data_IF_170144545872
#
_entry.id   IF_170144545872
#
_cell.length_a   1.000
_cell.length_b   1.000
_cell.length_c   1.000
_cell.angle_alpha   90.00
_cell.angle_beta   90.00
_cell.angle_gamma   90.00
#
_symmetry.space_group_name_H-M   'P 1'
#
loop_
_entity.id
_entity.type
_entity.pdbx_description
1 polymer ?
#
# COMPACT_ATOMS: atom_id res chain seq x y z
N UNK A 1 -5.25 -7.42 -22.45
CA UNK A 1 -5.81 -8.30 -21.51
C UNK A 1 -4.38 -9.71 -21.45
N UNK A 2 -3.70 -9.85 -21.88
CA UNK A 2 -2.29 -10.65 -21.34
C UNK A 2 -1.43 -9.95 -19.90
N UNK A 3 -1.48 -8.83 -20.30
CA UNK A 3 -0.60 -7.95 -19.26
C UNK A 3 -1.35 -8.13 -17.71
N UNK A 4 -2.27 -7.91 -18.08
CA UNK A 4 -3.06 -8.10 -16.39
C UNK A 4 -3.14 -9.92 -15.91
N UNK A 5 -3.03 -10.85 -16.43
CA UNK A 5 -2.73 -12.08 -16.19
C UNK A 5 -1.21 -12.35 -15.96
N UNK A 6 -0.34 -11.82 -17.03
CA UNK A 6 0.97 -12.10 -16.40
C UNK A 6 0.93 -11.45 -15.01
N UNK A 7 0.99 -10.20 -14.65
CA UNK A 7 0.44 -9.66 -13.67
C UNK A 7 -0.11 -10.40 -11.95
N UNK A 8 -0.88 -10.79 -12.36
CA UNK A 8 -1.70 -12.01 -11.39
C UNK A 8 -0.64 -13.19 -11.27
N UNK A 9 0.05 -13.80 -12.04
CA UNK A 9 1.01 -14.89 -11.83
C UNK A 9 1.87 -14.28 -11.51
N UNK A 10 2.78 -13.59 -11.66
CA UNK A 10 3.94 -12.94 -10.80
C UNK A 10 3.73 -12.34 -8.86
N UNK A 11 2.81 -11.88 -9.01
CA UNK A 11 2.22 -12.01 -7.79
C UNK A 11 2.09 -13.65 -6.88
N UNK A 12 1.51 -14.51 -7.33
CA UNK A 12 1.16 -15.85 -7.23
C UNK A 12 3.06 -16.40 -6.92
N UNK A 13 3.69 -16.35 -7.85
CA UNK A 13 5.19 -16.79 -7.67
C UNK A 13 5.88 -15.77 -6.62
N UNK A 14 5.60 -14.44 -6.26
CA UNK A 14 6.57 -13.40 -5.31
C UNK A 14 5.70 -14.66 -3.75
N UNK A 15 4.47 -14.56 -3.86
CA UNK A 15 3.84 -15.14 -2.17
C UNK A 15 4.56 -16.60 -2.45
N UNK A 16 4.59 -17.78 -3.15
CA UNK A 16 5.10 -18.87 -3.00
C UNK A 16 6.75 -18.65 -2.84
N UNK A 17 7.68 -18.16 -3.60
CA UNK A 17 9.12 -17.96 -3.28
C UNK A 17 9.28 -17.70 -1.67
N UNK A 18 10.09 -18.42 -1.44
CA UNK A 18 10.88 -18.21 -0.09
C UNK A 18 12.02 -17.99 -0.09
N UNK A 19 12.83 -17.75 -1.08
CA UNK A 19 13.96 -17.09 -1.49
C UNK A 19 13.83 -15.55 -1.24
N UNK A 20 14.31 -14.45 -0.35
CA UNK A 20 14.24 -13.10 0.02
C UNK A 20 14.80 -12.63 -1.59
N UNK A 21 15.59 -13.03 -2.03
CA UNK A 21 16.56 -12.82 -3.59
C UNK A 21 15.40 -13.06 -4.86
N UNK A 22 15.22 -14.14 -4.68
CA UNK A 22 14.26 -14.34 -5.91
C UNK A 22 13.32 -13.11 -6.09
N UNK A 23 12.49 -13.29 -5.02
CA UNK A 23 11.55 -12.47 -4.40
C UNK A 23 11.31 -11.00 -4.87
N UNK A 24 12.89 -10.86 -4.49
CA UNK A 24 13.32 -8.84 -4.85
C UNK A 24 13.07 -9.16 -6.72
N UNK A 25 13.55 -9.94 -7.50
CA UNK A 25 13.88 -10.27 -8.75
C UNK A 25 12.70 -10.11 -9.20
N UNK A 26 11.37 -11.23 -8.75
CA UNK A 26 10.02 -11.14 -9.52
C UNK A 26 9.73 -9.72 -9.17
N UNK A 27 9.65 -9.40 -8.27
CA UNK A 27 9.37 -7.67 -7.95
C UNK A 27 9.89 -6.92 -8.59
N UNK A 28 10.61 -6.71 -9.01
CA UNK A 28 11.57 -5.97 -10.11
C UNK A 28 11.20 -6.09 -11.37
N UNK A 29 10.53 -7.39 -11.65
CA UNK A 29 9.96 -8.03 -13.01
C UNK A 29 8.25 -7.68 -13.18
N UNK A 30 8.01 -7.73 -11.93
CA UNK A 30 6.22 -7.46 -12.11
C UNK A 30 6.65 -5.97 -11.98
N UNK A 31 7.11 -4.93 -11.35
CA UNK A 31 7.61 -3.50 -12.03
C UNK A 31 7.73 -2.90 -13.39
N UNK A 32 8.63 -3.59 -13.57
CA UNK A 32 8.73 -3.43 -15.39
C UNK A 32 7.42 -3.83 -16.32
N UNK A 33 6.66 -4.57 -16.11
CA UNK A 33 5.60 -5.21 -16.53
C UNK A 33 4.49 -4.14 -15.90
N UNK A 34 4.33 -3.43 -15.04
CA UNK A 34 3.54 -2.21 -14.74
C UNK A 34 4.25 -0.88 -15.59
N UNK A 35 5.27 -0.63 -15.79
CA UNK A 35 5.77 0.63 -16.30
C UNK A 35 5.31 0.07 -17.96
N UNK A 36 5.66 -0.67 -18.41
CA UNK A 36 5.02 -0.97 -20.01
C UNK A 36 4.00 -0.51 -20.11
N UNK A 37 2.96 -0.49 -19.37
CA UNK A 37 1.49 -0.15 -19.13
C UNK A 37 1.68 1.40 -19.33
N UNK A 38 0.48 1.95 -20.23
CA UNK A 38 0.39 3.31 -20.65
C UNK A 38 -0.63 3.44 -18.59
N UNK A 39 -0.03 5.30 -19.03
CA UNK A 39 -0.60 5.77 -17.84
C UNK A 39 -1.71 5.75 -17.43
N UNK A 40 -3.03 5.46 -18.47
CA UNK A 40 -4.15 5.33 -17.99
C UNK A 40 -4.39 3.92 -17.60
N UNK A 41 -3.91 2.91 -18.07
CA UNK A 41 -3.89 1.36 -17.55
C UNK A 41 -3.38 1.52 -16.05
N UNK A 42 -2.18 1.46 -16.15
CA UNK A 42 -1.39 1.57 -14.73
C UNK A 42 -2.66 2.81 -13.85
N UNK A 43 -3.09 3.59 -14.13
CA UNK A 43 -4.20 4.42 -13.11
C UNK A 43 -5.61 3.70 -12.65
N UNK A 44 -5.60 2.78 -14.09
CA UNK A 44 -6.74 1.77 -13.99
C UNK A 44 -6.52 0.55 -13.06
N UNK A 45 -5.26 -0.04 -13.17
CA UNK A 45 -4.89 -1.23 -12.02
C UNK A 45 -4.66 -0.71 -10.82
N UNK A 46 -4.48 0.53 -10.79
CA UNK A 46 -4.04 1.05 -9.16
C UNK A 46 -5.40 1.10 -8.35
N UNK A 47 -6.14 1.63 -9.26
CA UNK A 47 -7.62 1.25 -8.94
C UNK A 47 -8.27 0.57 -8.70
N UNK A 48 -8.04 -0.68 -9.47
CA UNK A 48 -8.86 -2.45 -9.02
C UNK A 48 -8.54 -2.51 -7.97
N UNK A 49 -6.86 -2.55 -7.92
CA UNK A 49 -5.96 -2.66 -6.97
C UNK A 49 -6.20 -2.35 -5.36
N UNK A 50 -6.80 -1.34 -5.81
CA UNK A 50 -6.81 -0.34 -4.18
C UNK A 50 -5.42 0.47 -3.84
N UNK A 51 -4.71 0.65 -4.89
CA UNK A 51 -3.62 1.09 -4.88
C UNK A 51 -3.38 2.87 -5.19
N UNK A 52 -4.25 3.41 -5.43
CA UNK A 52 -4.90 4.86 -5.60
C UNK A 52 -3.82 5.58 -4.53
N UNK A 53 -3.23 6.36 -5.37
CA UNK A 53 -1.75 7.40 -4.64
C UNK A 53 -0.79 6.10 -4.28
N UNK A 54 -0.41 4.74 -4.89
CA UNK A 54 0.74 4.60 -4.93
C UNK A 54 1.97 4.90 -5.28
N UNK A 55 1.90 6.04 -6.28
CA UNK A 55 2.59 7.11 -6.74
C UNK A 55 3.31 8.45 -5.63
N UNK A 56 2.03 8.63 -4.71
CA UNK A 56 2.34 9.46 -3.63
C UNK A 56 2.87 8.61 -2.46
N UNK A 57 2.67 7.10 -2.30
CA UNK A 57 3.55 6.58 -1.57
C UNK A 57 4.94 6.37 -2.03
N UNK A 58 5.63 6.12 -3.29
CA UNK A 58 7.06 6.31 -3.96
C UNK A 58 7.50 7.92 -3.43
N UNK A 59 6.98 8.58 -3.74
CA UNK A 59 6.95 9.87 -3.46
C UNK A 59 7.49 10.12 -2.13
N UNK A 60 6.40 9.96 -1.03
CA UNK A 60 6.73 9.83 0.33
C UNK A 60 8.13 8.92 1.17
N UNK A 61 7.89 7.74 0.11
CA UNK A 61 9.27 7.07 0.56
C UNK A 61 10.51 7.75 0.14
N UNK A 62 10.41 7.89 -0.84
CA UNK A 62 11.66 8.74 -1.86
C UNK A 62 12.01 10.54 -0.66
N UNK A 63 10.94 10.91 -0.39
CA UNK A 63 11.13 12.21 0.82
C UNK A 63 11.72 11.54 1.77
N UNK A 64 11.05 10.74 2.18
CA UNK A 64 11.76 10.11 3.96
C UNK A 64 13.02 9.47 4.07
N UNK A 65 13.27 9.03 2.87
CA UNK A 65 14.93 8.35 2.54
C UNK A 65 15.63 9.47 2.21
N UNK A 66 15.37 10.97 1.96
CA UNK A 66 16.06 11.91 1.13
C UNK A 66 16.75 11.42 0.09
N UNK A 67 15.57 11.02 -0.85
CA UNK A 67 16.35 11.09 -2.02
C UNK A 67 15.08 11.39 -3.03
N UNK A 68 15.51 12.02 -4.22
CA UNK A 68 14.78 12.02 -5.11
C UNK A 68 14.02 10.35 -5.46
N UNK A 69 12.65 10.86 -5.66
CA UNK A 69 11.79 9.64 -6.24
C UNK A 69 12.43 8.71 -7.26
N UNK A 70 13.11 9.48 -8.67
CA UNK A 70 13.87 9.00 -9.65
C UNK A 70 15.64 8.11 -8.97
N UNK A 71 15.70 8.79 -7.81
CA UNK A 71 16.99 8.09 -7.52
C UNK A 71 16.78 6.62 -6.79
N UNK A 72 15.83 6.64 -5.54
CA UNK A 72 14.85 5.82 -5.42
C UNK A 72 14.60 4.30 -6.29
N UNK A 73 14.65 4.93 -7.75
CA UNK A 73 13.88 4.02 -8.74
C UNK A 73 15.29 3.89 -9.62
N UNK A 74 16.25 4.33 -9.45
CA UNK A 74 17.67 3.88 -9.90
C UNK A 74 18.41 3.41 -8.80
N UNK A 75 18.35 3.08 -7.57
CA UNK A 75 18.57 2.26 -6.49
C UNK A 75 18.03 0.93 -6.81
N UNK A 76 16.74 0.87 -7.03
CA UNK A 76 15.81 -0.37 -7.24
C UNK A 76 16.19 -0.77 -8.52
N UNK A 77 16.86 0.18 -9.61
CA UNK A 77 17.63 -0.69 -10.76
C UNK A 77 18.75 -1.26 -10.84
N UNK A 78 19.89 -0.54 -10.28
CA UNK A 78 21.09 -1.27 -9.62
C UNK A 78 20.90 -2.21 -9.47
N UNK A 79 19.92 -2.22 -8.23
CA UNK A 79 19.98 -3.44 -7.54
C UNK A 79 19.32 -4.82 -8.31
N UNK A 80 18.70 -4.89 -9.65
CA UNK A 80 18.33 -5.63 -10.48
C UNK A 80 19.54 -6.41 -11.30
N UNK A 81 20.55 -5.69 -11.21
CA UNK A 81 21.78 -5.59 -11.91
C UNK A 81 22.74 -6.24 -11.07
N UNK A 82 23.24 -5.81 -9.92
CA UNK A 82 23.77 -5.77 -9.07
C UNK A 82 23.57 -7.16 -7.69
N UNK A 83 24.37 -8.29 -7.45
CA UNK A 83 23.96 -8.86 -6.00
C UNK A 83 23.38 -8.48 -5.24
N UNK A 84 22.03 -8.73 -5.05
CA UNK A 84 20.46 -8.53 -4.35
C UNK A 84 20.65 -8.60 -2.40
N UNK A 85 21.72 -9.24 -1.94
CA UNK A 85 22.27 -9.04 -1.18
C UNK A 85 23.80 -7.72 -0.95
N UNK A 86 24.12 -7.09 -1.92
CA UNK A 86 24.82 -5.92 -1.73
C UNK A 86 23.60 -4.87 -1.38
N UNK A 87 22.74 -4.78 -2.61
CA UNK A 87 20.98 -3.53 -2.68
C UNK A 87 20.59 -3.84 -0.91
N UNK A 88 20.24 -4.67 -0.79
CA UNK A 88 19.54 -5.09 1.08
C UNK A 88 20.58 -4.66 1.61
N UNK A 89 21.84 -4.50 1.73
CA UNK A 89 23.03 -3.71 2.60
C UNK A 89 23.32 -2.27 2.08
N UNK A 90 23.36 -2.09 1.19
CA UNK A 90 22.96 -0.57 0.49
C UNK A 90 21.71 -0.39 1.66
N UNK A 91 20.44 -0.43 1.35
CA UNK A 91 18.94 -0.08 1.75
C UNK A 91 18.92 0.20 3.15
N UNK A 92 20.01 -1.15 3.83
CA UNK A 92 19.81 -0.93 5.24
C UNK A 92 21.16 0.07 5.58
N UNK A 93 22.37 0.05 4.81
CA UNK A 93 23.45 1.44 5.13
C UNK A 93 22.47 2.73 4.61
N UNK A 94 21.46 3.22 4.15
CA UNK A 94 20.85 4.36 3.82
C UNK A 94 20.27 4.48 5.08
N UNK A 95 19.86 4.01 6.39
CA UNK A 95 19.35 4.11 7.20
C UNK A 95 20.21 4.99 8.38
N UNK A 96 21.91 4.61 7.58
CA UNK A 96 22.38 5.41 8.67
C UNK A 96 22.47 6.88 8.03
N UNK A 97 22.89 7.67 9.04
CA UNK A 97 23.07 9.03 8.04
C UNK A 97 24.37 9.54 7.20
N UNK A 98 25.35 9.03 7.90
CA UNK A 98 26.62 9.05 7.40
C UNK A 98 26.62 8.31 6.34
N UNK A 99 26.71 6.76 6.24
CA UNK A 99 26.45 6.23 4.46
C UNK A 99 25.38 6.61 3.47
N UNK A 100 24.31 7.19 4.17
CA UNK A 100 23.50 8.20 2.95
C UNK A 100 24.65 9.49 2.39
N UNK A 101 24.79 10.20 3.14
CA UNK A 101 25.79 11.09 2.79
C UNK A 101 26.87 10.61 1.88
N UNK A 102 27.32 9.57 2.31
CA UNK A 102 28.70 8.88 1.01
C UNK A 102 27.91 8.50 -0.22
N UNK A 103 26.74 8.04 -0.16
CA UNK A 103 26.26 7.57 -1.08
C UNK A 103 25.78 8.50 -1.98
N UNK A 104 25.13 9.37 -1.54
CA UNK A 104 24.55 10.85 -2.00
C UNK A 104 26.40 11.38 -3.00
N UNK A 105 27.14 11.53 -1.99
CA UNK A 105 28.25 11.86 -3.20
C UNK A 105 28.78 11.37 -3.88
N UNK A 106 28.92 9.81 -3.71
CA UNK A 106 29.36 8.77 -5.03
C UNK A 106 28.40 8.87 -6.32
N UNK A 107 27.39 9.20 -6.13
CA UNK A 107 26.36 9.25 -7.20
C UNK A 107 26.73 10.52 -7.44
N UNK A 108 26.70 11.64 -6.75
CA UNK A 108 27.18 12.79 -8.00
C UNK A 108 28.07 13.10 -8.60
N UNK A 109 29.47 12.34 -7.76
CA UNK A 109 30.77 12.16 -8.60
C UNK A 109 30.24 11.01 -9.79
N UNK A 110 29.54 9.88 -10.13
CA UNK A 110 29.29 9.34 -11.29
C UNK A 110 28.43 10.08 -12.16
N UNK A 111 27.92 10.79 -11.45
CA UNK A 111 26.60 12.01 -12.53
C UNK A 111 27.48 12.94 -13.02
N UNK A 112 28.67 13.32 -12.74
CA UNK A 112 30.04 14.32 -12.94
C UNK A 112 30.61 13.39 -14.03
N UNK A 113 30.86 12.49 -14.25
CA UNK A 113 31.76 11.52 -14.53
C UNK A 113 30.92 11.37 -16.28
N UNK A 114 29.75 10.79 -15.82
CA UNK A 114 28.50 10.83 -17.42
C UNK A 114 28.64 12.03 -17.88
N UNK A 115 28.48 13.22 -17.42
CA UNK A 115 28.20 14.17 -17.96
C UNK A 115 29.50 15.02 -18.77
N UNK A 116 30.35 14.65 -18.30
CA UNK A 116 32.04 14.63 -18.74
C UNK A 116 32.38 14.16 -19.76
N UNK A 117 31.94 12.83 -19.99
CA UNK A 117 31.88 11.91 -21.40
C UNK A 117 31.26 12.16 -22.27
N UNK A 118 30.10 12.85 -22.32
CA UNK A 118 28.84 13.00 -23.15
C UNK A 118 29.34 14.29 -24.34
N UNK A 119 30.71 15.12 -24.26
CA UNK A 119 31.28 15.69 -25.20
C UNK A 119 32.28 15.38 -25.73
N UNK A 120 32.49 13.91 -26.11
CA UNK A 120 34.13 13.91 -26.73
C UNK A 120 33.34 12.47 -28.11
N UNK A 121 31.92 12.90 -28.64
CA UNK A 121 31.57 11.81 -29.53
C UNK A 121 31.63 12.92 -31.12
N UNK A 122 32.90 12.29 -31.79
CA UNK A 122 32.71 12.72 -33.17
C UNK A 122 31.39 12.20 -34.22
N UNK A 123 30.36 12.55 -34.52
CA UNK A 123 29.68 12.34 -35.45
C UNK A 123 29.74 11.53 -36.56
N UNK A 124 28.88 10.63 -36.11
CA UNK A 124 29.41 9.49 -37.47
C UNK A 124 28.24 9.48 -38.05
N UNK A 125 28.02 9.77 -39.60
CA UNK A 125 26.76 9.76 -40.81
C UNK A 125 26.78 8.73 -41.36
N UNK A 126 25.22 8.37 -41.32
CA UNK A 126 25.26 6.67 -41.84
C UNK A 126 25.02 6.61 -43.63
N UNK A 127 25.71 5.29 -43.74
CA UNK A 127 26.07 5.22 -45.02
C UNK A 127 25.50 3.44 -45.68
N UNK A 128 24.16 3.54 -46.12
CA UNK A 128 23.87 2.15 -47.27
C UNK A 128 24.21 1.00 -46.76
N UNK A 129 23.95 0.13 -46.95
CA UNK A 129 23.72 -1.37 -47.60
C UNK A 129 24.47 -1.86 -48.48
N UNK A 130 25.01 -3.40 -48.29
CA UNK A 130 25.97 -3.99 -49.11
C UNK A 130 26.14 -5.17 -48.28
N UNK A 131 25.13 -6.12 -48.54
CA UNK A 131 25.93 -7.42 -48.72
C UNK A 131 26.63 -7.94 -49.79
N UNK A 132 27.48 -8.82 -50.02
CA UNK A 132 27.25 -10.26 -49.64
C UNK A 132 28.56 -11.13 -49.69
N UNK A 133 28.25 -12.30 -48.96
CA UNK A 133 28.99 -13.72 -49.55
C UNK A 133 30.70 -13.95 -49.49
N UNK A 134 30.96 -15.38 -48.89
CA UNK A 134 31.36 -16.44 -48.69
C UNK A 134 32.62 -16.30 -48.00
N UNK A 135 32.57 -17.83 -47.82
CA UNK A 135 33.68 -18.78 -46.99
C UNK A 135 35.32 -18.53 -46.51
N UNK A 136 35.44 -18.98 -45.47
CA UNK A 136 36.52 -19.63 -45.38
C UNK A 136 36.66 -20.61 -43.53
N UNK A 137 36.43 -21.65 -43.77
CA UNK A 137 37.02 -22.93 -43.44
C UNK A 137 38.16 -22.83 -42.12
N UNK A 138 38.18 -24.11 -41.09
CA UNK A 138 38.51 -24.30 -40.25
C UNK A 138 39.14 -23.44 -39.12
N UNK A 139 39.46 -23.47 -38.05
CA UNK A 139 40.00 -24.67 -37.50
C UNK A 139 39.25 -25.28 -36.03
N UNK A 140 39.23 -26.38 -35.57
CA UNK A 140 38.92 -26.97 -34.60
C UNK A 140 40.13 -26.96 -33.42
N UNK A 141 40.32 -26.31 -32.61
CA UNK A 141 41.42 -26.06 -31.30
C UNK A 141 40.78 -26.82 -30.72
N UNK A 142 41.68 -27.60 -29.76
CA UNK A 142 40.91 -28.36 -28.13
C UNK A 142 40.79 -27.93 -27.38
N UNK A 143 39.94 -28.56 -26.55
CA UNK A 143 39.90 -28.24 -25.45
C UNK A 143 40.39 -28.15 -24.34
N UNK A 144 40.65 -26.77 -23.38
CA UNK A 144 42.22 -26.53 -22.50
C UNK A 144 41.17 -27.32 -21.30
N UNK A 145 42.02 -28.12 -20.55
CA UNK A 145 41.63 -28.26 -19.23
C UNK A 145 40.70 -27.58 -18.28
N UNK A 146 39.59 -28.16 -17.73
CA UNK A 146 39.03 -28.03 -16.60
C UNK A 146 39.88 -27.37 -15.54
N UNK A 147 40.34 -26.31 -14.62
CA UNK A 147 41.03 -26.20 -13.46
C UNK A 147 40.62 -27.15 -11.91
N UNK A 148 40.77 -27.40 -11.77
CA UNK A 148 40.43 -28.67 -10.37
C UNK A 148 40.36 -27.51 -9.25
N UNK A 149 39.12 -28.02 -8.75
CA UNK A 149 38.67 -27.08 -7.41
C UNK A 149 39.33 -27.51 -6.27
N UNK A 150 40.30 -26.60 -6.29
CA UNK A 150 40.67 -27.14 -4.79
C UNK A 150 40.40 -27.17 -3.34
N UNK A 151 39.33 -28.31 -2.85
CA UNK A 151 38.49 -28.43 -1.45
C UNK A 151 39.50 -27.67 -0.37
N UNK A 152 39.40 -26.81 0.28
CA UNK A 152 39.83 -26.07 1.39
C UNK A 152 39.25 -26.27 2.33
N UNK A 153 39.68 -27.32 3.18
CA UNK A 153 38.91 -27.73 4.38
C UNK A 153 38.81 -26.57 5.52
N UNK A 154 38.03 -26.49 5.70
CA UNK A 154 37.76 -25.54 7.05
C UNK A 154 38.19 -26.06 8.00
N UNK A 155 39.10 -25.79 8.92
CA UNK A 155 38.97 -25.92 9.97
C UNK A 155 38.28 -25.34 10.97
N UNK A 156 37.68 -25.80 12.19
CA UNK A 156 37.31 -25.83 13.39
C UNK A 156 37.49 -24.44 14.00
N UNK A 157 36.83 -23.59 14.34
CA UNK A 157 37.15 -22.11 15.38
C UNK A 157 37.37 -22.96 16.66
N UNK A 158 38.61 -22.62 17.48
CA UNK A 158 38.22 -23.26 18.74
C UNK A 158 37.95 -22.13 19.60
N UNK A 159 37.77 -23.09 21.11
CA UNK A 159 36.31 -22.86 21.86
C UNK A 159 37.20 -21.57 22.57
N UNK A 160 35.86 -20.38 23.05
CA UNK A 160 36.52 -19.64 23.59
C UNK A 160 36.12 -20.01 25.34
N UNK A 161 36.74 -19.37 26.14
CA UNK A 161 36.95 -19.63 27.27
C UNK A 161 35.80 -18.57 28.02
N UNK A 162 34.72 -18.97 29.02
CA UNK A 162 34.44 -18.07 29.78
C UNK A 162 34.97 -17.14 30.24
N UNK A 163 34.68 -15.59 30.32
CA UNK A 163 35.38 -14.57 31.13
C UNK A 163 34.20 -13.83 32.18
N UNK A 164 34.04 -14.22 33.27
CA UNK A 164 33.63 -13.63 34.38
C UNK A 164 33.78 -12.05 34.07
N UNK A 165 32.66 -11.40 34.48
CA UNK A 165 32.52 -9.88 34.48
C UNK A 165 31.55 -9.34 35.49
N UNK A 166 32.02 -9.73 37.08
CA UNK A 166 32.09 -8.91 37.57
C UNK A 166 32.24 -7.16 37.44
N UNK A 167 31.40 -6.30 37.08
CA UNK A 167 31.69 -4.74 37.54
C UNK A 167 29.96 -3.91 37.71
N UNK A 168 29.76 -3.40 38.90
CA UNK A 168 30.07 -2.66 39.51
C UNK A 168 29.49 -1.31 39.23
N UNK A 169 28.80 -0.88 40.29
CA UNK A 169 27.80 0.65 39.60
C UNK A 169 29.15 1.61 39.44
N UNK A 170 28.47 2.65 38.87
CA UNK A 170 28.40 3.65 39.49
C UNK A 170 27.92 5.07 39.76
N UNK A 171 27.57 5.63 40.99
CA UNK A 171 27.10 7.09 41.45
C UNK A 171 26.13 8.05 41.16
N UNK A 172 24.80 7.41 41.51
CA UNK A 172 24.38 9.02 41.28
C UNK A 172 25.22 10.74 41.74
N UNK A 173 24.95 11.42 41.32
CA UNK A 173 25.05 12.64 41.99
C UNK A 173 23.80 13.93 41.13
N UNK A 174 23.47 14.62 41.88
CA UNK A 174 22.80 15.62 41.60
C UNK A 174 23.14 16.96 40.91
N UNK A 175 22.11 17.51 39.93
CA UNK A 175 22.51 19.16 39.24
C UNK A 175 20.92 20.02 39.45
N UNK A 176 21.08 20.96 40.34
CA UNK A 176 20.34 21.79 40.36
C UNK A 176 20.50 23.02 39.54
N UNK A 177 19.67 23.84 39.94
CA UNK A 177 18.83 24.89 39.03
C UNK A 177 20.09 25.96 38.78
N UNK A 178 19.88 26.44 37.74
CA UNK A 178 20.06 28.09 37.32
C UNK A 178 19.26 28.57 35.92
N UNK A 179 18.14 29.18 35.57
CA UNK A 179 18.68 30.47 35.48
C UNK A 179 19.81 31.12 34.14
N UNK A 180 19.66 31.90 33.22
CA UNK A 180 18.74 33.04 32.74
C UNK A 180 19.04 33.12 31.24
N UNK A 181 17.99 33.77 30.75
CA UNK A 181 17.77 35.12 29.55
C UNK A 181 18.82 35.52 28.89
N UNK A 182 17.73 36.27 27.71
CA UNK A 182 18.87 36.50 26.64
C UNK A 182 18.55 36.23 25.43
N UNK A 183 18.58 36.43 24.35
CA UNK A 183 17.90 37.68 23.73
C UNK A 183 17.53 37.61 22.41
N UNK A 184 16.52 39.14 21.99
CA UNK A 184 16.11 38.76 20.36
C UNK A 184 17.05 38.63 19.72
N UNK A 185 16.27 37.97 18.21
CA UNK A 185 17.14 37.96 17.07
C UNK A 185 16.15 38.07 15.63
N UNK A 186 15.90 38.84 14.79
CA UNK A 186 15.18 40.07 13.99
C UNK A 186 14.70 39.23 12.97
N UNK A 187 13.09 39.78 12.41
CA UNK A 187 12.23 39.64 11.78
C UNK A 187 12.48 38.48 10.73
N UNK A 188 11.41 37.66 10.63
CA UNK A 188 11.35 37.07 9.97
C UNK A 188 10.55 37.78 8.37
N UNK A 189 11.15 38.21 7.77
CA UNK A 189 10.02 39.00 6.43
C UNK A 189 9.16 38.14 5.80
N UNK A 190 8.17 38.57 6.07
CA UNK A 190 6.77 38.01 5.47
C UNK A 190 6.24 37.96 4.01
N UNK A 191 7.08 36.86 3.22
CA UNK A 191 6.93 36.52 1.58
C UNK A 191 5.49 36.75 1.75
N UNK A 192 4.76 37.27 1.23
CA UNK A 192 3.43 37.10 1.06
C UNK A 192 3.08 36.47 -0.73
N UNK A 193 2.46 35.65 -0.48
CA UNK A 193 2.35 34.25 -1.80
C UNK A 193 1.28 34.83 -2.29
N UNK A 194 1.61 34.94 -4.34
CA UNK A 194 0.53 35.18 -5.24
C UNK A 194 -0.50 34.94 -5.01
N UNK A 195 -1.82 35.47 -5.54
CA UNK A 195 -3.12 35.60 -5.77
C UNK A 195 -3.42 34.17 -6.60
N UNK A 196 -4.19 33.53 -6.58
CA UNK A 196 -4.56 32.13 -7.56
C UNK A 196 -5.42 32.66 -8.53
N UNK A 197 -5.61 32.50 -9.75
CA UNK A 197 -6.08 33.12 -11.19
C UNK A 197 -7.32 32.23 -10.58
N UNK A 198 -8.42 33.21 -10.74
CA UNK A 198 -10.49 32.96 -10.38
C UNK A 198 -10.51 32.02 -12.02
N UNK A 199 -10.81 30.21 -11.10
CA UNK A 199 -11.68 29.69 -12.09
C UNK A 199 -12.56 30.21 -12.94
N UNK A 200 -12.77 30.67 -13.94
CA UNK A 200 -13.84 30.36 -14.87
C UNK A 200 -15.02 29.42 -14.48
N UNK A 201 -16.42 29.30 -14.24
CA UNK A 201 -17.37 28.48 -14.00
C UNK A 201 -17.48 28.38 -15.80
N UNK A 202 -18.20 26.92 -15.70
CA UNK A 202 -18.70 26.41 -17.53
C UNK A 202 -20.47 26.78 -17.15
N UNK A 203 -21.12 27.14 -18.43
CA UNK A 203 -22.69 27.83 -18.02
C UNK A 203 -22.84 26.37 -17.85
N UNK A 204 -24.14 26.01 -16.69
CA UNK A 204 -25.31 25.19 -16.95
C UNK A 204 -25.64 24.23 -17.87
N UNK A 205 -26.18 23.52 -18.12
CA UNK A 205 -26.66 22.70 -19.51
C UNK A 205 -28.13 22.32 -19.15
N UNK A 206 -28.74 23.09 -20.06
CA UNK A 206 -30.49 23.03 -20.08
C UNK A 206 -30.74 21.33 -19.39
N UNK A 207 -31.97 21.10 -18.73
CA UNK A 207 -32.37 20.22 -18.27
C UNK A 207 -33.63 19.97 -19.58
N UNK A 208 -34.09 19.36 -20.73
CA UNK A 208 -35.09 18.52 -20.99
C UNK A 208 -36.19 17.41 -20.40
N UNK A 209 -37.31 18.08 -20.24
CA UNK A 209 -38.14 17.11 -19.56
C UNK A 209 -38.68 16.21 -20.85
N UNK A 210 -38.79 14.99 -21.00
CA UNK A 210 -39.05 14.23 -22.02
C UNK A 210 -40.51 13.21 -21.46
N UNK A 211 -41.20 13.52 -20.94
CA UNK A 211 -42.49 12.99 -21.30
C UNK A 211 -42.66 11.31 -21.86
N UNK A 212 -42.72 10.10 -21.32
CA UNK A 212 -43.54 9.31 -22.36
C UNK A 212 -44.06 7.95 -21.32
N UNK A 213 -45.27 8.23 -21.81
CA UNK A 213 -46.49 7.46 -21.65
C UNK A 213 -46.24 6.00 -21.45
N UNK A 214 -47.19 5.57 -20.36
CA UNK A 214 -48.00 4.14 -20.62
C UNK A 214 -48.48 3.41 -21.64
N UNK A 215 -48.65 2.11 -21.78
CA UNK A 215 -49.74 1.89 -22.65
C UNK A 215 -50.14 0.43 -21.41
N UNK A 216 -51.62 0.65 -21.08
CA UNK A 216 -52.44 -0.18 -21.24
C UNK A 216 -52.61 -1.57 -20.68
N UNK A 217 -53.43 -1.68 -19.67
CA UNK A 217 -54.02 -3.01 -19.50
C UNK A 217 -55.01 -3.81 -20.33
N UNK A 218 -54.47 -5.42 -20.29
CA UNK A 218 -55.11 -6.25 -21.01
C UNK A 218 -56.22 -7.46 -20.19
N UNK A 219 -57.06 -8.24 -20.50
CA UNK A 219 -58.19 -8.49 -19.93
C UNK A 219 -57.63 -9.57 -19.04
N UNK A 220 -58.39 -9.59 -17.75
CA UNK A 220 -58.53 -10.76 -16.43
C UNK A 220 -59.56 -12.22 -17.32
N UNK A 221 -58.63 -13.04 -17.17
CA UNK A 221 -59.75 -14.33 -17.41
C UNK A 221 -59.79 -14.57 -16.00
N UNK A 222 -61.06 -14.88 -15.84
CA UNK A 222 -61.81 -15.34 -14.42
C UNK A 222 -62.20 -17.04 -14.98
N UNK A 223 -61.40 -17.98 -14.01
CA UNK A 223 -61.50 -18.92 -13.75
C UNK A 223 -60.97 -19.85 -12.40
N UNK A 224 -61.34 -19.61 -11.72
CA UNK A 224 -62.24 -20.87 -11.29
C UNK A 224 -61.70 -22.16 -10.98
N UNK A 225 -61.05 -22.29 -9.52
CA UNK A 225 -60.29 -23.61 -8.95
C UNK A 225 -60.88 -23.32 -7.43
N UNK A 226 -61.58 -23.94 -6.75
CA UNK A 226 -61.78 -23.77 -5.37
C UNK A 226 -60.41 -24.53 -4.85
N UNK A 227 -59.47 -24.39 -4.63
CA UNK A 227 -57.72 -24.52 -3.54
C UNK A 227 -58.67 -24.82 -1.81
N UNK A 228 -58.60 -25.57 -1.17
CA UNK A 228 -58.70 -26.23 -0.26
C UNK A 228 -58.43 -25.23 0.80
N UNK A 229 -59.02 -24.11 1.96
CA UNK A 229 -58.02 -23.54 2.94
C UNK A 229 -56.93 -23.78 3.58
N UNK A 230 -56.27 -24.08 3.01
CA UNK A 230 -54.94 -23.98 3.51
C UNK A 230 -54.85 -22.54 4.46
N UNK A 231 -54.55 -23.14 5.61
CA UNK A 231 -54.52 -22.18 6.47
C UNK A 231 -53.06 -21.40 6.43
N UNK A 232 -53.51 -20.30 5.91
CA UNK A 232 -52.56 -18.85 5.80
C UNK A 232 -51.90 -19.06 6.68
N UNK A 233 -50.74 -19.38 7.10
CA UNK A 233 -48.95 -19.65 7.61
C UNK A 233 -49.09 -18.09 7.68
N UNK A 234 -48.92 -17.22 8.59
CA UNK A 234 -48.64 -15.83 8.68
C UNK A 234 -46.97 -15.78 7.95
N UNK A 235 -46.99 -14.84 6.76
CA UNK A 235 -45.67 -15.02 6.19
C UNK A 235 -44.42 -14.95 7.08
N UNK A 236 -43.23 -15.86 6.96
CA UNK A 236 -42.23 -15.18 7.92
C UNK A 236 -41.88 -14.32 7.81
N UNK A 237 -41.14 -13.81 8.81
CA UNK A 237 -40.70 -12.10 8.34
C UNK A 237 -39.91 -12.26 7.38
N UNK A 238 -39.32 -11.13 6.80
CA UNK A 238 -38.43 -11.15 5.77
C UNK A 238 -37.02 -11.60 6.25
N UNK A 239 -35.76 -12.30 6.17
CA UNK A 239 -34.99 -12.30 6.88
C UNK A 239 -34.28 -10.54 6.85
N UNK A 240 -33.62 -10.80 8.28
CA UNK A 240 -33.37 -9.26 8.20
C UNK A 240 -32.17 -8.88 6.80
N UNK A 241 -31.95 -7.51 6.69
CA UNK A 241 -31.43 -7.19 5.38
C UNK A 241 -29.72 -7.27 5.06
N UNK A 242 -28.94 -7.78 6.04
CA UNK A 242 -27.76 -8.57 6.12
C UNK A 242 -27.43 -10.00 5.91
N UNK A 243 -28.63 -10.42 6.31
CA UNK A 243 -28.42 -11.77 6.64
C UNK A 243 -28.10 -13.02 5.57
N UNK A 244 -26.94 -13.45 6.27
CA UNK A 244 -26.15 -14.58 5.04
C UNK A 244 -25.31 -13.81 4.35
N UNK A 245 -25.03 -12.40 4.58
CA UNK A 245 -23.70 -11.88 4.40
C UNK A 245 -22.22 -12.68 4.28
N UNK A 246 -22.11 -12.81 5.68
CA UNK A 246 -21.04 -13.92 6.38
C UNK A 246 -21.18 -14.40 5.37
N UNK A 247 -21.70 -15.90 4.88
CA UNK A 247 -21.86 -17.07 4.34
C UNK A 247 -21.49 -17.18 2.96
N UNK A 248 -22.36 -15.68 2.50
CA UNK A 248 -21.78 -15.54 0.89
C UNK A 248 -20.44 -15.41 0.97
N UNK A 249 -19.53 -14.09 1.97
CA UNK A 249 -17.98 -14.24 2.14
C UNK A 249 -17.67 -15.33 2.51
N UNK A 250 -17.80 -15.89 3.16
CA UNK A 250 -17.09 -17.24 3.20
C UNK A 250 -16.84 -18.16 2.47
N UNK A 251 -17.77 -18.23 1.47
CA UNK A 251 -18.26 -19.27 0.10
C UNK A 251 -17.26 -18.86 -0.57
N UNK A 252 -16.63 -17.84 -0.86
CA UNK A 252 -16.10 -17.13 -1.86
C UNK A 252 -14.32 -17.53 -2.10
N UNK A 253 -13.63 -18.03 -2.30
CA UNK A 253 -12.33 -18.54 -2.17
C UNK A 253 -11.20 -16.77 -2.50
N UNK A 254 -11.57 -16.18 -3.65
CA UNK A 254 -10.58 -14.96 -3.65
C UNK A 254 -10.36 -13.52 -3.10
N UNK A 255 -9.95 -13.92 -1.54
CA UNK A 255 -9.94 -12.18 -1.48
C UNK A 255 -10.28 -10.84 -1.76
N UNK A 256 -9.94 -11.49 -3.25
CA UNK A 256 -10.47 -9.61 -3.63
C UNK A 256 -11.70 -9.64 -4.32
N UNK A 257 -12.58 -10.91 -4.12
CA UNK A 257 -14.15 -11.07 -5.13
C UNK A 257 -15.06 -10.71 -3.29
N UNK A 258 -14.17 -11.48 -2.43
CA UNK A 258 -15.00 -11.53 -0.81
C UNK A 258 -15.06 -9.65 -0.54
N UNK A 259 -13.65 -8.91 -0.78
CA UNK A 259 -13.59 -7.60 -1.07
C UNK A 259 -14.78 -6.87 -1.34
N UNK A 260 -14.45 -6.75 -2.65
CA UNK A 260 -15.45 -6.27 -3.72
C UNK A 260 -16.85 -6.74 -3.75
N UNK A 261 -17.81 -7.78 -3.11
CA UNK A 261 -18.93 -7.69 -2.73
C UNK A 261 -19.13 -7.54 -1.40
N UNK A 262 -18.25 -7.56 -0.45
CA UNK A 262 -18.44 -6.21 0.49
C UNK A 262 -18.67 -4.94 0.61
N UNK A 263 -18.07 -4.47 -0.72
CA UNK A 263 -18.11 -3.05 -0.94
C UNK A 263 -19.71 -2.59 -1.93
N UNK A 264 -19.66 -3.67 -2.71
CA UNK A 264 -21.31 -3.51 -3.13
C UNK A 264 -22.34 -4.01 -2.29
N UNK A 265 -22.17 -4.28 -0.89
CA UNK A 265 -23.09 -4.89 -0.19
C UNK A 265 -22.96 -4.21 1.02
N UNK A 266 -22.35 -3.35 1.51
CA UNK A 266 -22.39 -2.44 2.91
C UNK A 266 -23.43 -1.94 3.34
N UNK A 267 -23.97 -0.68 2.33
CA UNK A 267 -25.28 -0.48 2.58
C UNK A 267 -26.22 -1.16 3.32
N UNK A 268 -26.42 -2.60 2.89
CA UNK A 268 -27.26 -4.37 3.55
C UNK A 268 -26.95 -3.98 4.84
N UNK A 269 -25.81 -3.48 5.38
CA UNK A 269 -25.31 -3.63 6.62
C UNK A 269 -25.93 -2.74 7.62
N UNK A 270 -26.77 -1.70 7.08
CA UNK A 270 -26.73 -0.27 7.82
C UNK A 270 -27.17 -0.59 8.90
N UNK A 271 -28.46 -1.46 8.67
CA UNK A 271 -29.49 -1.76 10.07
C UNK A 271 -29.14 -3.34 11.01
N UNK A 272 -27.75 -3.97 10.07
CA UNK A 272 -27.13 -5.11 11.11
C UNK A 272 -26.31 -4.61 11.88
N UNK A 273 -26.54 -5.52 13.27
CA UNK A 273 -26.40 -5.17 14.15
C UNK A 273 -24.37 -5.61 14.28
N UNK A 274 -24.27 -5.27 15.67
CA UNK A 274 -22.37 -5.19 15.33
C UNK A 274 -22.07 -7.03 15.62
N UNK A 275 -22.84 -7.91 16.05
CA UNK A 275 -22.70 -8.86 15.96
C UNK A 275 -22.32 -9.47 14.45
N UNK A 276 -23.33 -9.22 13.60
CA UNK A 276 -23.71 -9.33 12.15
C UNK A 276 -22.11 -8.97 11.71
N UNK A 277 -21.81 -7.51 11.67
CA UNK A 277 -20.88 -6.59 10.96
C UNK A 277 -19.38 -7.44 11.90
N UNK A 278 -19.42 -8.32 12.51
CA UNK A 278 -17.95 -8.86 13.37
C UNK A 278 -18.10 -10.03 12.49
N UNK A 279 -19.22 -10.68 12.44
CA UNK A 279 -19.08 -12.00 11.69
C UNK A 279 -18.58 -11.77 10.55
N UNK A 280 -19.10 -10.57 9.90
CA UNK A 280 -18.66 -10.14 8.50
C UNK A 280 -17.28 -9.89 7.94
N UNK A 281 -16.42 -9.30 9.20
CA UNK A 281 -14.92 -9.30 8.90
C UNK A 281 -14.13 -10.37 9.55
N UNK A 282 -14.78 -10.92 10.22
CA UNK A 282 -14.54 -12.99 10.99
C UNK A 282 -13.96 -13.54 9.20
N UNK A 283 -14.98 -13.23 8.18
CA UNK A 283 -14.90 -13.95 7.25
C UNK A 283 -13.39 -13.74 6.59
N UNK A 284 -12.98 -12.29 6.58
CA UNK A 284 -11.10 -11.81 6.19
C UNK A 284 -10.22 -12.35 7.32
N UNK A 285 -9.01 -13.15 6.73
CA UNK A 285 -7.76 -12.96 7.62
C UNK A 285 -7.85 -11.99 8.15
N UNK A 286 -6.75 -12.15 9.46
CA UNK A 286 -6.53 -10.91 10.59
C UNK A 286 -5.18 -10.34 9.34
N UNK A 287 -5.00 -9.29 9.57
CA UNK A 287 -3.45 -8.27 9.22
C UNK A 287 -4.55 -7.35 8.34
N UNK A 288 -3.95 -7.38 7.13
CA UNK A 288 -3.92 -6.42 5.72
C UNK A 288 -5.34 -6.39 5.21
N UNK A 289 -6.35 -7.37 5.01
CA UNK A 289 -7.42 -7.86 5.01
C UNK A 289 -8.59 -7.75 5.32
N UNK A 290 -8.88 -8.10 6.63
CA UNK A 290 -9.58 -7.45 7.70
C UNK A 290 -8.86 -5.53 8.05
N UNK A 291 -8.46 -5.76 7.97
CA UNK A 291 -8.08 -3.91 8.36
C UNK A 291 -9.40 -3.16 6.73
N UNK A 292 -8.88 -3.76 5.34
CA UNK A 292 -9.47 -3.00 4.18
C UNK A 292 -10.79 -3.42 4.13
N UNK A 293 -10.87 -4.41 4.86
CA UNK A 293 -12.57 -4.52 5.58
C UNK A 293 -13.09 -3.65 6.16
N UNK A 294 -13.00 -3.69 7.11
CA UNK A 294 -13.55 -3.05 8.39
C UNK A 294 -13.09 -1.23 7.58
N UNK A 295 -12.44 -0.68 7.08
CA UNK A 295 -12.04 0.32 6.41
C UNK A 295 -13.69 1.13 5.61
N UNK A 296 -13.60 -0.20 4.55
CA UNK A 296 -14.56 -0.05 3.53
C UNK A 296 -16.29 -0.19 4.29
N UNK A 297 -16.09 -0.70 5.48
CA UNK A 297 -17.25 -0.70 6.86
C UNK A 297 -17.52 0.80 7.06
N UNK A 298 -16.47 1.71 7.71
CA UNK A 298 -16.05 2.44 8.40
C UNK A 298 -16.76 3.93 7.27
N UNK A 299 -16.07 3.91 6.34
CA UNK A 299 -16.35 4.90 4.99
C UNK A 299 -17.66 4.80 4.36
N UNK A 300 -18.13 3.37 4.82
CA UNK A 300 -19.97 3.56 4.24
C UNK A 300 -20.51 3.87 5.41
N UNK A 301 -20.19 3.91 6.53
CA UNK A 301 -21.03 4.38 7.70
C UNK A 301 -21.36 3.63 8.35
N UNK A 302 -20.70 2.49 8.20
CA UNK A 302 -21.54 0.85 9.14
C UNK A 302 -20.52 0.50 9.85
N UNK A 303 -20.61 0.08 11.36
CA UNK A 303 -21.85 0.49 12.23
C UNK A 303 -22.38 1.66 12.22
N UNK A 304 -23.63 2.62 12.06
CA UNK A 304 -23.89 3.93 12.63
C UNK A 304 -24.30 4.37 13.59
N UNK A 305 -24.04 3.72 14.97
CA UNK A 305 -23.35 4.02 16.19
C UNK A 305 -21.91 3.87 16.26
N UNK A 306 -21.46 4.75 16.65
CA UNK A 306 -19.94 5.10 17.28
C UNK A 306 -19.74 4.51 18.16
N UNK A 307 -20.26 3.93 19.31
CA UNK A 307 -19.72 3.13 19.77
C UNK A 307 -19.44 1.72 19.53
N UNK A 308 -20.41 1.36 18.45
CA UNK A 308 -20.24 0.31 17.99
C UNK A 308 -18.99 -0.19 17.08
N UNK A 309 -18.58 0.89 15.97
CA UNK A 309 -17.37 1.11 15.63
C UNK A 309 -15.80 0.79 16.71
N UNK A 310 -16.35 1.79 17.47
CA UNK A 310 -15.66 1.83 18.59
C UNK A 310 -14.77 0.58 18.95
N UNK A 311 -15.72 -0.66 19.13
CA UNK A 311 -15.58 -2.03 19.30
C UNK A 311 -15.31 -3.15 18.42
N UNK A 312 -15.64 -2.84 17.38
CA UNK A 312 -15.58 -3.05 15.61
C UNK A 312 -13.80 -3.08 15.87
N UNK A 313 -12.63 -1.71 16.43
CA UNK A 313 -11.63 -1.39 16.30
C UNK A 313 -10.72 -2.65 17.13
N UNK A 314 -11.62 -3.01 18.24
CA UNK A 314 -10.63 -4.54 19.35
C UNK A 314 -10.59 -5.21 18.48
N UNK A 315 -11.14 -5.62 17.72
CA UNK A 315 -11.12 -7.03 16.91
C UNK A 315 -9.82 -7.14 15.94
N UNK A 316 -9.37 -5.67 16.00
CA UNK A 316 -8.02 -5.66 15.13
C UNK A 316 -6.78 -6.05 16.55
N UNK A 317 -5.74 -7.12 15.77
CA UNK A 317 -4.87 -7.82 17.10
C UNK A 317 -3.67 -6.66 17.65
N UNK A 318 -3.30 -5.56 16.39
CA UNK A 318 -1.98 -5.09 16.16
C UNK A 318 -2.84 -3.48 16.46
N UNK A 319 -1.75 -2.81 17.56
CA UNK A 319 -2.09 -1.59 18.30
C UNK A 319 -1.84 -0.63 16.99
N UNK A 320 -1.34 -0.55 15.57
CA UNK A 320 -0.72 0.41 15.15
C UNK A 320 -2.12 0.10 13.92
N UNK A 321 -2.68 -0.62 13.67
CA UNK A 321 -4.32 -1.34 12.80
C UNK A 321 -5.37 -0.34 13.35
N UNK A 322 -5.44 -0.82 14.85
CA UNK A 322 -6.30 0.03 15.64
C UNK A 322 -6.23 1.66 15.51
N UNK A 323 -5.13 1.92 15.48
CA UNK A 323 -4.50 3.46 15.11
C UNK A 323 -5.36 3.75 14.08
N UNK A 324 -4.79 3.04 13.19
CA UNK A 324 -4.97 3.22 11.33
C UNK A 324 -7.15 3.31 10.84
N UNK A 325 -7.27 2.59 11.58
CA UNK A 325 -8.91 2.23 11.46
C UNK A 325 -9.88 3.70 12.77
N UNK A 326 -9.04 4.02 13.64
CA UNK A 326 -9.37 4.79 14.85
C UNK A 326 -9.77 6.35 13.85
N UNK A 327 -8.49 6.49 12.94
CA UNK A 327 -7.85 7.68 12.33
C UNK A 327 -9.37 7.75 11.08
N UNK A 328 -9.27 6.45 10.42
CA UNK A 328 -10.51 6.63 8.97
C UNK A 328 -11.95 6.67 9.69
N UNK A 329 -12.32 5.90 10.76
CA UNK A 329 -13.51 6.39 12.25
C UNK A 329 -13.66 8.18 11.67
N UNK A 330 -12.43 8.72 12.53
CA UNK A 330 -12.59 9.92 12.37
C UNK A 330 -12.81 11.10 11.48
N UNK A 331 -12.22 10.62 10.24
CA UNK A 331 -12.28 10.87 9.10
C UNK A 331 -13.73 10.96 8.22
N UNK A 332 -14.11 9.58 8.75
CA UNK A 332 -15.71 9.50 8.06
C UNK A 332 -16.89 9.91 8.38
N UNK A 333 -16.57 10.49 9.85
CA UNK A 333 -18.00 10.86 10.39
C UNK A 333 -17.55 11.68 11.04
N UNK A 334 -18.22 13.12 11.46
CA UNK A 334 -18.25 14.03 13.03
C UNK A 334 -18.01 13.41 14.22
N UNK A 335 -17.48 13.52 15.33
CA UNK A 335 -17.48 12.74 16.13
C UNK A 335 -17.68 13.94 18.13
N UNK A 336 -18.39 13.68 18.25
CA UNK A 336 -18.55 14.74 19.58
C UNK A 336 -17.67 14.44 20.73
N UNK A 337 -17.84 15.24 21.88
CA UNK A 337 -16.38 15.38 22.83
C UNK A 337 -16.29 13.94 23.05
N UNK A 338 -17.43 13.73 23.65
CA UNK A 338 -17.55 12.05 24.43
C UNK A 338 -17.03 11.10 23.39
N UNK A 339 -17.42 10.92 22.28
CA UNK A 339 -16.59 10.12 21.17
C UNK A 339 -15.97 10.33 20.88
N UNK A 340 -15.10 11.27 21.07
CA UNK A 340 -13.59 11.56 20.99
C UNK A 340 -12.87 10.77 22.14
N UNK A 341 -13.33 11.18 23.52
CA UNK A 341 -12.76 10.35 24.34
C UNK A 341 -12.31 8.91 24.19
N UNK A 342 -13.84 8.17 23.79
CA UNK A 342 -13.84 7.22 24.19
C UNK A 342 -13.10 6.21 22.77
N UNK A 343 -12.99 7.08 21.53
CA UNK A 343 -12.12 6.94 20.58
C UNK A 343 -10.49 6.62 20.75
N UNK A 344 -10.41 7.83 21.58
CA UNK A 344 -9.33 7.96 22.61
C UNK A 344 -8.81 6.72 23.14
N UNK A 345 -9.55 6.47 24.14
CA UNK A 345 -9.11 5.03 25.35
C UNK A 345 -9.12 3.94 24.37
N UNK A 346 -9.90 3.70 23.14
CA UNK A 346 -9.73 2.48 22.27
C UNK A 346 -8.40 2.22 22.25
N UNK A 347 -7.53 3.27 21.89
CA UNK A 347 -6.06 3.41 21.45
C UNK A 347 -5.19 3.14 22.53
N UNK A 348 -4.55 1.67 22.73
CA UNK A 348 -4.05 1.46 23.86
C UNK A 348 -2.71 2.15 24.01
N UNK A 349 -2.18 2.67 23.23
CA UNK A 349 0.05 3.34 23.40
C UNK A 349 -0.49 4.23 23.47
N UNK A 350 -0.19 5.39 24.57
CA UNK A 350 -0.09 6.85 24.49
C UNK A 350 0.51 7.77 23.62
N UNK A 351 1.68 6.89 23.06
CA UNK A 351 1.91 7.55 21.79
C UNK A 351 1.35 7.63 20.83
N UNK A 352 0.41 6.34 20.57
CA UNK A 352 -0.65 6.50 19.64
C UNK A 352 -1.62 7.36 19.61
N UNK A 353 -2.19 7.05 20.43
CA UNK A 353 -3.16 8.37 21.56
C UNK A 353 -2.71 9.71 20.92
N UNK A 354 -1.53 10.52 21.58
CA UNK A 354 -1.27 11.63 21.10
C UNK A 354 -0.91 11.56 19.86
N UNK A 355 -0.76 11.35 18.67
CA UNK A 355 -1.36 11.06 17.05
C UNK A 355 -2.17 11.28 16.62
N UNK A 356 -3.22 10.49 17.28
CA UNK A 356 -4.57 10.88 17.26
C UNK A 356 -5.41 12.20 17.25
N UNK A 357 -4.90 12.60 18.73
CA UNK A 357 -5.29 14.00 19.40
C UNK A 357 -4.92 15.16 18.37
N UNK A 358 -3.85 14.68 17.77
CA UNK A 358 -2.75 15.76 17.11
C UNK A 358 -3.47 15.88 15.64
N UNK A 359 -4.27 15.12 15.02
CA UNK A 359 -5.13 14.93 13.84
C UNK A 359 -6.69 15.69 14.01
N UNK A 360 -7.29 14.87 15.13
CA UNK A 360 -8.51 15.42 15.53
C UNK A 360 -8.19 17.03 15.46
N UNK A 361 -7.33 17.40 16.39
CA UNK A 361 -7.14 18.80 17.12
C UNK A 361 -7.15 19.73 15.40
N UNK A 362 -6.29 18.85 14.36
CA UNK A 362 -6.21 19.61 12.85
C UNK A 362 -7.53 19.13 11.89
N UNK A 363 -8.44 19.14 11.94
CA UNK A 363 -9.90 19.07 11.49
C UNK A 363 -10.69 19.51 11.74
#
# INVERSE_FOLDING_TARGET
MEVADELVGLIHQIRNTASPIERLKLLARGWRSVRALSADDRRSLARELGFDGAEQMIDQLARRGGMSPSNLMSVLHEAEQTDPAAVLDTIRGLGEPERRRAAAGELLDTAADILVDDEAQPAHAPGASGEPTDKVAAEHGPPAPSPQVLVRQRAAPPAVPAADSERGQPSRAPRADAREAGAAGPGAASVRPPAAPARQRPPAVAEKPGTRAAPEVGPRRVRGDRRPAERAASPAPPPPAGAGLATQLGAERSLLRRLRRLAASAGRLDEAGIEEVAAVLECFPAGWARRRALQRLLEAGVPRSTSDAITLLELLPRPSERLWAATTLAASRPLDDGERAALLAAVPSPALRHRLERRLAAQ
#
